data_IF_855504932433
#
_entry.id   IF_855504932433
#
_cell.length_a   1.000
_cell.length_b   1.000
_cell.length_c   1.000
_cell.angle_alpha   90.00
_cell.angle_beta   90.00
_cell.angle_gamma   90.00
#
_symmetry.space_group_name_H-M   'P 1'
#
loop_
_entity.id
_entity.type
_entity.pdbx_description
1 polymer ?
#
# COMPACT_ATOMS: atom_id res chain seq x y z
N UNK A 1 -15.43 -1.70 -13.79
CA UNK A 1 -15.41 -1.39 -12.26
C UNK A 1 -15.45 -0.41 -11.99
N UNK A 2 -16.07 0.37 -11.29
CA UNK A 2 -16.73 1.55 -10.89
C UNK A 2 -14.91 1.98 -9.50
N UNK A 3 -14.60 3.49 -9.02
CA UNK A 3 -14.14 3.07 -8.08
C UNK A 3 -15.11 3.18 -6.72
N UNK A 4 -16.66 3.34 -6.37
CA UNK A 4 -17.72 3.29 -5.42
C UNK A 4 -17.60 1.66 -5.73
N UNK A 5 -17.77 1.21 -6.44
CA UNK A 5 -18.00 -0.43 -6.71
C UNK A 5 -16.74 -1.19 -5.52
N UNK A 6 -15.67 -1.09 -6.32
CA UNK A 6 -14.25 -1.21 -5.37
C UNK A 6 -14.46 -0.74 -3.92
N UNK A 7 -14.75 0.28 -3.60
CA UNK A 7 -14.85 0.47 -2.52
C UNK A 7 -16.16 0.05 -1.37
N UNK A 8 -17.15 -0.44 -1.83
CA UNK A 8 -18.08 -1.34 -1.17
C UNK A 8 -17.20 -2.90 -0.86
N UNK A 9 -16.84 -3.15 -2.22
CA UNK A 9 -16.43 -4.48 -2.17
C UNK A 9 -15.06 -5.08 -1.21
N UNK A 10 -14.66 -3.89 -0.90
CA UNK A 10 -13.40 -3.74 0.14
C UNK A 10 -13.92 -3.44 1.55
N UNK A 11 -15.06 -3.12 1.78
CA UNK A 11 -15.80 -3.01 3.25
C UNK A 11 -16.11 -4.29 3.32
N UNK A 12 -16.59 -4.90 2.47
CA UNK A 12 -16.87 -6.72 2.91
C UNK A 12 -15.43 -7.69 3.66
N UNK A 13 -14.45 -6.93 2.61
CA UNK A 13 -13.03 -8.04 2.20
C UNK A 13 -12.25 -7.76 3.66
N UNK A 14 -12.45 -6.44 4.03
CA UNK A 14 -10.79 -5.83 5.03
C UNK A 14 -11.31 -6.10 6.38
N UNK A 15 -12.43 -6.99 6.73
CA UNK A 15 -13.09 -7.05 7.97
C UNK A 15 -12.96 -5.76 8.76
N UNK A 16 -13.54 -6.43 10.01
CA UNK A 16 -13.82 -5.26 11.54
C UNK A 16 -12.89 -3.97 11.63
N UNK A 17 -11.71 -4.07 12.00
CA UNK A 17 -10.59 -3.32 12.64
C UNK A 17 -11.02 -1.98 11.28
N UNK A 18 -10.79 -2.61 10.06
CA UNK A 18 -10.55 -1.15 8.90
C UNK A 18 -11.69 -0.31 8.15
N UNK A 19 -12.14 0.42 8.30
CA UNK A 19 -13.26 1.10 7.75
C UNK A 19 -13.25 2.03 6.66
N UNK A 20 -12.08 0.81 5.45
CA UNK A 20 -12.13 1.50 4.34
C UNK A 20 -12.35 2.92 4.13
N UNK A 21 -11.84 4.02 4.50
CA UNK A 21 -11.74 5.27 4.46
C UNK A 21 -11.63 5.49 2.89
N UNK A 22 -12.35 6.41 2.43
CA UNK A 22 -12.12 6.88 1.04
C UNK A 22 -10.75 7.57 1.06
N UNK A 23 -10.56 8.58 1.84
CA UNK A 23 -8.77 8.63 1.95
C UNK A 23 -8.63 7.79 3.32
N UNK A 24 -7.25 7.46 3.11
CA UNK A 24 -6.63 6.38 4.55
C UNK A 24 -5.78 7.29 5.04
N UNK A 25 -5.79 7.88 6.20
CA UNK A 25 -4.91 9.09 6.76
C UNK A 25 -4.67 8.49 8.41
N UNK A 26 -5.42 7.39 8.88
CA UNK A 26 -4.92 6.72 10.08
C UNK A 26 -5.78 7.35 11.07
N UNK A 27 -6.34 7.88 10.98
CA UNK A 27 -7.45 9.24 12.13
C UNK A 27 -8.78 8.46 12.25
N UNK A 28 -9.09 7.59 11.81
CA UNK A 28 -9.88 6.46 12.38
C UNK A 28 -9.81 5.24 13.10
N UNK A 29 -8.80 4.80 12.40
CA UNK A 29 -8.02 3.64 13.43
C UNK A 29 -6.82 4.01 14.19
N UNK A 30 -6.66 5.07 14.90
CA UNK A 30 -6.18 5.59 15.99
C UNK A 30 -6.00 4.74 16.95
N UNK A 31 -4.81 3.88 17.58
CA UNK A 31 -4.77 3.09 18.50
C UNK A 31 -5.26 2.00 18.67
N UNK A 32 -5.76 1.56 17.07
CA UNK A 32 -6.11 0.41 17.20
C UNK A 32 -5.57 -0.83 16.43
N UNK A 33 -5.48 -1.53 17.64
CA UNK A 33 -4.35 -3.39 17.39
C UNK A 33 -5.52 -4.26 17.95
N UNK A 34 -5.64 -4.91 16.92
CA UNK A 34 -5.38 -5.34 16.09
C UNK A 34 -6.07 -4.74 14.61
N UNK A 35 -5.35 -4.41 13.34
CA UNK A 35 -5.92 -3.33 12.29
C UNK A 35 -4.88 -2.58 12.12
N UNK A 36 -4.88 -1.89 10.65
CA UNK A 36 -3.53 -1.37 10.22
C UNK A 36 -3.26 -0.08 11.11
N UNK A 37 -3.84 -0.02 12.27
CA UNK A 37 -4.03 1.36 13.48
C UNK A 37 -2.49 1.19 13.75
N UNK A 38 -2.25 2.71 14.63
CA UNK A 38 -0.70 3.15 14.86
C UNK A 38 -0.82 3.00 16.48
N UNK A 39 0.14 2.28 16.94
CA UNK A 39 0.82 1.89 18.07
C UNK A 39 1.01 2.67 18.98
N UNK A 40 0.65 2.36 20.38
CA UNK A 40 1.51 3.74 21.42
C UNK A 40 0.08 5.23 21.29
N UNK A 41 0.72 6.18 21.44
CA UNK A 41 0.34 7.10 21.28
C UNK A 41 -1.03 7.19 19.85
N UNK A 42 -0.89 6.28 19.09
CA UNK A 42 -1.72 6.56 17.45
C UNK A 42 -1.36 7.56 16.96
N UNK A 43 -0.23 8.50 16.27
CA UNK A 43 0.33 9.57 15.94
C UNK A 43 1.17 9.40 14.93
N UNK A 44 1.46 8.28 14.33
CA UNK A 44 2.73 7.83 13.50
C UNK A 44 2.31 7.84 12.48
N UNK A 45 0.93 6.96 12.13
CA UNK A 45 0.19 6.78 10.77
C UNK A 45 -0.56 8.08 10.36
N UNK A 46 -0.86 9.21 11.04
CA UNK A 46 -1.39 10.59 11.04
C UNK A 46 0.14 11.52 10.36
N UNK A 47 1.12 11.10 11.24
CA UNK A 47 2.09 12.20 10.94
C UNK A 47 2.92 11.92 9.63
N UNK A 48 3.40 10.50 9.51
CA UNK A 48 3.43 10.06 8.08
C UNK A 48 2.73 10.69 6.78
N UNK A 49 1.47 10.25 7.09
CA UNK A 49 0.30 10.58 5.97
C UNK A 49 0.79 12.02 6.02
N UNK A 50 0.21 13.31 7.07
CA UNK A 50 0.31 14.72 6.58
C UNK A 50 1.95 15.20 6.29
N UNK A 51 2.73 14.28 6.60
CA UNK A 51 4.23 15.21 6.37
C UNK A 51 4.02 14.80 4.83
N UNK A 52 4.06 13.80 4.09
CA UNK A 52 4.00 13.30 2.80
C UNK A 52 3.11 14.80 1.62
N UNK A 53 2.36 15.34 2.77
CA UNK A 53 1.27 16.57 1.81
C UNK A 53 1.99 18.04 1.97
N UNK A 54 3.66 17.54 2.54
CA UNK A 54 4.42 19.09 3.01
C UNK A 54 5.51 19.11 1.16
N UNK A 55 5.13 18.06 0.65
CA UNK A 55 6.19 17.81 -0.58
C UNK A 55 5.34 18.02 -1.91
N UNK A 56 6.19 18.65 -2.71
CA UNK A 56 5.74 18.44 -3.71
C UNK A 56 6.80 18.37 -4.86
N UNK A 57 5.54 18.03 -5.99
CA UNK A 57 6.86 17.58 -7.68
C UNK A 57 6.74 18.89 -8.12
N UNK A 58 8.29 19.12 -8.52
CA UNK A 58 9.20 19.98 -9.49
C UNK A 58 8.65 19.59 -11.00
N UNK A 59 7.62 19.80 -11.31
CA UNK A 59 7.71 18.74 -13.21
C UNK A 59 8.33 19.82 -13.76
N UNK A 60 9.37 18.95 -14.46
CA UNK A 60 9.73 19.43 -15.76
C UNK A 60 8.72 19.22 -17.54
N UNK A 61 8.31 20.45 -17.35
CA UNK A 61 7.30 19.81 -18.47
C UNK A 61 8.02 20.22 -20.18
N UNK A 62 9.08 20.38 -20.47
CA UNK A 62 9.89 20.23 -21.47
C UNK A 62 10.61 19.10 -21.74
N UNK A 63 10.35 18.04 -22.26
CA UNK A 63 10.87 16.73 -22.32
C UNK A 63 10.45 16.17 -23.16
N UNK A 64 11.19 15.46 -23.90
CA UNK A 64 10.90 14.61 -25.25
C UNK A 64 9.93 13.48 -24.54
N UNK A 65 9.01 13.05 -25.64
CA UNK A 65 8.13 12.41 -25.70
C UNK A 65 8.98 10.80 -26.29
N UNK A 66 9.24 10.15 -24.53
CA UNK A 66 10.06 8.82 -24.27
C UNK A 66 9.43 8.18 -23.81
N UNK A 67 9.44 6.62 -23.80
CA UNK A 67 9.20 5.50 -23.09
C UNK A 67 9.55 5.37 -21.60
N UNK A 68 8.28 5.62 -20.27
CA UNK A 68 9.22 6.11 -19.15
C UNK A 68 10.16 4.69 -18.96
N UNK A 69 11.03 4.10 -18.62
CA UNK A 69 11.79 3.33 -17.95
C UNK A 69 11.40 3.10 -16.35
N UNK A 70 11.17 2.23 -15.79
CA UNK A 70 10.87 2.33 -13.65
C UNK A 70 11.89 1.10 -13.75
N UNK A 71 12.84 0.92 -14.64
CA UNK A 71 13.56 -0.38 -13.84
C UNK A 71 14.28 0.07 -12.94
N UNK A 72 14.66 -0.35 -12.13
CA UNK A 72 16.17 -0.16 -11.57
C UNK A 72 16.99 -1.63 -10.79
N UNK A 73 18.33 -1.05 -10.42
CA UNK A 73 19.00 -2.32 -10.13
C UNK A 73 19.49 -1.94 -8.59
N UNK A 74 19.19 -2.80 -8.08
CA UNK A 74 19.59 -2.96 -6.26
C UNK A 74 20.23 -4.31 -6.11
N UNK A 75 21.64 -3.80 -5.40
CA UNK A 75 22.16 -5.30 -4.82
C UNK A 75 22.51 -5.92 -5.66
N UNK A 76 22.55 -5.90 -7.22
CA UNK A 76 22.94 -6.82 -8.40
C UNK A 76 22.17 -7.22 -8.81
N UNK A 77 20.49 -7.25 -8.58
CA UNK A 77 19.06 -7.34 -9.31
C UNK A 77 18.75 -6.14 -9.27
N UNK A 78 18.21 -6.46 -11.23
CA UNK A 78 17.02 -5.90 -11.74
C UNK A 78 15.91 -6.16 -11.78
N UNK A 79 15.20 -4.86 -11.26
CA UNK A 79 13.59 -4.84 -10.28
C UNK A 79 13.22 -4.29 -11.84
N UNK A 80 11.67 -4.73 -12.05
CA UNK A 80 10.80 -3.96 -13.04
C UNK A 80 10.76 -2.47 -12.51
N UNK A 81 10.27 -2.31 -11.63
CA UNK A 81 9.75 -0.89 -10.51
C UNK A 81 10.57 -0.84 -9.32
N UNK A 82 10.35 -0.03 -9.08
CA UNK A 82 10.73 0.93 -7.52
C UNK A 82 10.19 0.92 -6.59
N UNK A 83 9.26 -0.50 -6.14
CA UNK A 83 8.26 -0.20 -5.29
C UNK A 83 8.14 -1.80 -4.80
N UNK A 84 7.81 -2.17 -3.29
CA UNK A 84 8.14 -4.00 -2.64
C UNK A 84 7.28 -3.90 -1.71
N UNK A 85 6.94 -4.98 -1.51
CA UNK A 85 5.79 -5.30 -0.44
C UNK A 85 6.84 -5.22 0.86
N UNK A 86 6.38 -4.37 1.43
CA UNK A 86 7.25 -4.55 2.44
C UNK A 86 6.93 -5.35 3.87
N UNK A 87 7.61 -6.53 4.60
CA UNK A 87 7.51 -7.63 5.26
C UNK A 87 6.52 -7.13 6.16
N UNK A 88 5.79 -7.74 6.53
CA UNK A 88 4.30 -7.93 7.57
C UNK A 88 4.54 -8.91 8.45
N UNK A 89 5.04 -8.72 10.10
CA UNK A 89 4.44 -9.77 11.06
C UNK A 89 3.30 -10.65 11.06
N UNK A 90 2.79 -11.82 11.51
CA UNK A 90 1.50 -12.44 11.72
C UNK A 90 0.70 -12.26 10.38
N UNK A 91 1.49 -12.36 9.36
CA UNK A 91 0.50 -12.51 7.95
C UNK A 91 -0.22 -13.71 7.95
N UNK A 92 0.08 -14.99 8.68
CA UNK A 92 -0.39 -16.49 8.71
C UNK A 92 -1.53 -15.92 9.74
N UNK A 93 -1.35 -15.68 10.77
CA UNK A 93 -2.74 -15.45 12.29
C UNK A 93 -3.76 -14.55 11.39
N UNK A 94 -3.58 -13.81 10.56
CA UNK A 94 -4.85 -13.26 9.88
C UNK A 94 -5.44 -14.16 9.14
N UNK A 95 -6.09 -14.68 9.52
CA UNK A 95 -6.84 -15.42 8.65
C UNK A 95 -7.85 -14.77 7.59
N UNK A 96 -8.43 -13.58 7.96
CA UNK A 96 -9.08 -12.93 7.33
C UNK A 96 -8.82 -12.30 6.12
N UNK A 97 -7.90 -12.23 5.35
CA UNK A 97 -6.81 -11.41 4.45
C UNK A 97 -6.59 -12.57 3.58
N UNK A 98 -6.59 -13.74 3.73
CA UNK A 98 -6.32 -14.88 2.91
C UNK A 98 -7.38 -15.19 2.25
N UNK A 99 -8.36 -14.32 1.29
CA UNK A 99 -9.04 -14.57 -0.02
C UNK A 99 -7.98 -14.98 -1.66
N UNK A 100 -8.62 -15.69 -1.72
CA UNK A 100 -7.45 -16.19 -2.92
C UNK A 100 -6.77 -14.98 -4.18
N UNK A 101 -7.63 -13.90 -3.95
CA UNK A 101 -6.99 -13.00 -4.79
C UNK A 101 -5.75 -11.95 -4.37
N UNK A 102 -5.99 -11.82 -2.60
CA UNK A 102 -4.71 -11.33 -2.14
C UNK A 102 -3.39 -11.93 -2.00
N UNK A 103 -3.33 -13.42 -2.24
CA UNK A 103 -2.55 -14.58 -3.00
C UNK A 103 -1.70 -13.88 -4.16
N UNK A 104 -2.81 -13.77 -5.07
CA UNK A 104 -2.74 -13.46 -6.43
C UNK A 104 -2.03 -12.04 -6.51
N UNK A 105 -2.10 -10.86 -5.88
CA UNK A 105 -1.60 -9.57 -5.66
C UNK A 105 -0.13 -9.82 -5.02
N UNK A 106 -0.10 -10.37 -4.28
CA UNK A 106 0.60 -10.38 -3.51
C UNK A 106 1.90 -11.57 -4.25
N UNK A 107 1.73 -12.36 -4.57
CA UNK A 107 2.43 -13.57 -5.80
C UNK A 107 2.66 -12.66 -6.85
N UNK A 108 1.82 -11.44 -7.44
CA UNK A 108 2.24 -11.03 -8.62
C UNK A 108 3.47 -9.97 -8.44
N UNK A 109 3.34 -9.58 -6.91
CA UNK A 109 4.48 -8.19 -6.27
C UNK A 109 5.48 -9.13 -5.95
N UNK A 110 5.60 -10.41 -5.76
CA UNK A 110 7.08 -10.74 -5.66
C UNK A 110 7.40 -11.57 -7.04
N UNK A 111 6.40 -11.92 -7.66
CA UNK A 111 7.11 -12.15 -9.22
C UNK A 111 7.29 -10.90 -10.09
N UNK A 112 7.74 -9.96 -9.46
CA UNK A 112 8.35 -8.43 -9.95
C UNK A 112 9.93 -8.44 -9.04
N UNK A 113 10.21 -9.66 -8.27
CA UNK A 113 11.34 -10.17 -7.52
C UNK A 113 11.75 -11.32 -7.76
N UNK A 114 11.26 -12.17 -8.88
CA UNK A 114 11.28 -13.47 -9.06
C UNK A 114 11.58 -13.60 -10.51
N UNK A 115 13.27 -13.40 -10.84
CA UNK A 115 13.33 -13.83 -12.25
C UNK A 115 13.12 -13.22 -13.93
#
# INVERSE_FOLDING_TARGET
MDYQEVLKNARDCIGEYCKACNECNGKVCKNQIPGPGAKGVGDTAIRNYDKWKEIRVNMDTLTENKKVDMSIELFGQTFKYPFFAGPVGAVGLMSIFWTQKVKLFYAALLANNSH
#
